data_IF_438983455225
#
_entry.id   IF_438983455225
#
_cell.length_a   1.000
_cell.length_b   1.000
_cell.length_c   1.000
_cell.angle_alpha   90.00
_cell.angle_beta   90.00
_cell.angle_gamma   90.00
#
_symmetry.space_group_name_H-M   'P 1'
#
loop_
_entity.id
_entity.type
_entity.pdbx_description
1 polymer ?
#
# COMPACT_ATOMS: atom_id res chain seq x y z
N UNK A 1 10.28 31.76 1.95
CA UNK A 1 9.20 31.03 2.87
C UNK A 1 9.19 31.60 4.35
N UNK A 2 10.62 31.85 4.61
CA UNK A 2 10.64 32.69 6.07
C UNK A 2 10.33 33.92 6.42
N UNK A 3 10.14 34.80 5.43
CA UNK A 3 9.21 35.75 5.38
C UNK A 3 8.05 35.87 5.28
N UNK A 4 7.69 35.42 4.72
CA UNK A 4 5.86 35.10 4.25
C UNK A 4 5.22 34.65 5.69
N UNK A 5 6.36 33.68 6.84
CA UNK A 5 6.13 33.13 7.89
C UNK A 5 5.93 34.05 8.69
N UNK A 6 7.14 34.77 9.20
CA UNK A 6 7.19 36.16 9.96
C UNK A 6 5.84 36.88 10.21
N UNK A 7 5.64 37.47 8.67
CA UNK A 7 4.72 38.49 8.23
C UNK A 7 2.94 37.56 8.86
N UNK A 8 3.27 36.26 8.27
CA UNK A 8 1.81 35.69 8.70
C UNK A 8 1.79 35.70 10.76
N UNK A 9 3.25 35.79 11.30
CA UNK A 9 3.07 35.14 12.83
C UNK A 9 2.63 36.64 13.26
N UNK A 10 3.16 37.96 12.81
CA UNK A 10 2.28 39.28 13.17
C UNK A 10 0.96 38.94 13.38
N UNK A 11 0.46 38.55 12.12
CA UNK A 11 -0.56 38.88 11.98
C UNK A 11 -2.23 37.99 12.53
N UNK A 12 -1.07 36.33 12.90
CA UNK A 12 -1.53 35.60 14.38
C UNK A 12 -1.40 36.27 15.50
N UNK A 13 -0.80 36.95 15.54
CA UNK A 13 -0.66 37.50 17.17
C UNK A 13 -1.49 38.31 17.17
N UNK A 14 -1.49 39.59 16.45
CA UNK A 14 -2.76 40.56 16.51
C UNK A 14 -3.93 40.05 16.58
N UNK A 15 -4.35 38.62 16.03
CA UNK A 15 -5.57 38.04 15.73
C UNK A 15 -5.84 37.51 17.35
N UNK A 16 -4.94 36.38 17.40
CA UNK A 16 -4.62 36.40 19.23
C UNK A 16 -5.34 37.06 20.42
N UNK A 17 -4.54 38.43 19.90
CA UNK A 17 -4.87 39.16 21.05
C UNK A 17 -6.24 39.93 20.77
N UNK A 18 -7.07 39.97 19.67
CA UNK A 18 -8.10 40.96 19.13
C UNK A 18 -9.30 40.19 19.81
N UNK A 19 -8.72 38.21 19.74
CA UNK A 19 -10.12 37.60 20.33
C UNK A 19 -9.64 37.14 21.75
N UNK A 20 -8.64 37.49 22.28
CA UNK A 20 -8.03 37.24 23.55
C UNK A 20 -8.40 35.80 24.02
N UNK A 21 -7.66 34.78 22.98
CA UNK A 21 -7.06 33.47 22.96
C UNK A 21 -6.39 33.50 24.36
N UNK A 22 -6.75 31.93 24.44
CA UNK A 22 -6.02 31.54 25.91
C UNK A 22 -4.90 30.85 25.72
N UNK A 23 -4.12 31.23 24.32
CA UNK A 23 -3.14 30.68 23.68
C UNK A 23 -2.24 31.13 23.14
N UNK A 24 -0.83 31.26 22.93
CA UNK A 24 -0.10 32.29 22.23
C UNK A 24 0.48 32.10 20.86
N UNK A 25 1.27 32.85 20.25
CA UNK A 25 1.42 32.86 18.67
C UNK A 25 2.43 31.65 19.16
N UNK A 26 3.61 30.94 19.79
CA UNK A 26 4.44 30.66 20.17
C UNK A 26 3.89 28.66 20.56
N UNK A 27 2.29 28.86 20.65
CA UNK A 27 1.94 27.30 20.75
C UNK A 27 1.32 26.75 19.03
N UNK A 28 1.62 27.67 18.24
CA UNK A 28 1.17 27.57 16.67
C UNK A 28 2.64 27.46 16.02
N UNK A 29 2.31 26.20 15.01
CA UNK A 29 3.55 26.31 14.19
C UNK A 29 3.58 27.24 13.33
N UNK A 30 4.96 27.72 12.80
CA UNK A 30 4.82 28.82 12.04
C UNK A 30 4.83 28.45 10.75
N UNK A 31 3.24 29.17 10.34
CA UNK A 31 2.73 28.58 9.06
C UNK A 31 3.10 30.11 8.16
N UNK A 32 3.39 29.75 6.49
CA UNK A 32 3.54 31.06 5.42
C UNK A 32 2.06 31.00 5.69
N UNK A 33 1.61 32.43 4.99
CA UNK A 33 0.68 33.03 5.02
C UNK A 33 -0.72 31.92 4.26
N UNK A 34 0.21 31.44 3.13
CA UNK A 34 -0.86 30.32 2.72
C UNK A 34 -0.27 28.79 2.39
N UNK A 35 -0.96 28.02 3.05
CA UNK A 35 -0.32 26.51 3.01
C UNK A 35 -0.30 26.07 1.63
N UNK A 36 -0.86 26.34 0.68
CA UNK A 36 -0.01 25.92 -0.98
C UNK A 36 1.38 26.30 -0.89
N UNK A 37 1.70 27.07 -0.18
CA UNK A 37 3.33 27.36 -0.39
C UNK A 37 4.04 25.48 -0.05
N UNK A 38 3.40 25.54 0.91
CA UNK A 38 4.04 23.96 1.70
C UNK A 38 4.31 23.37 0.01
N UNK A 39 3.10 22.76 -0.76
CA UNK A 39 2.82 22.29 -1.87
C UNK A 39 4.01 22.73 -2.82
N UNK A 40 3.49 24.08 -2.94
CA UNK A 40 5.09 24.17 -4.53
C UNK A 40 6.34 24.19 -3.85
N UNK A 41 6.47 24.20 -3.05
CA UNK A 41 8.35 24.31 -2.68
C UNK A 41 8.07 22.60 -2.27
N UNK A 42 7.50 21.43 -1.36
CA UNK A 42 8.25 20.55 -1.20
C UNK A 42 7.62 19.58 -2.63
N UNK A 43 6.39 19.65 -3.23
CA UNK A 43 6.69 19.43 -4.99
C UNK A 43 7.78 19.75 -5.99
N UNK A 44 8.09 21.21 -5.91
CA UNK A 44 8.87 21.61 -7.30
C UNK A 44 10.21 21.97 -6.62
N UNK A 45 10.70 21.89 -5.70
CA UNK A 45 12.10 22.58 -5.07
C UNK A 45 12.40 21.57 -3.65
N UNK A 46 12.08 20.37 -3.71
CA UNK A 46 12.15 19.46 -2.62
C UNK A 46 14.68 19.98 -2.14
N UNK A 47 15.18 20.09 -3.22
CA UNK A 47 16.51 20.03 -3.15
C UNK A 47 16.81 21.35 -2.38
N UNK A 48 16.31 22.44 -2.74
CA UNK A 48 16.35 23.47 -1.63
C UNK A 48 15.73 24.32 -0.37
N UNK A 49 15.12 22.94 0.01
CA UNK A 49 14.41 22.88 1.43
C UNK A 49 15.57 22.56 2.37
N UNK A 50 15.54 23.62 3.09
CA UNK A 50 16.45 23.55 4.68
C UNK A 50 15.26 22.25 5.53
N UNK A 51 16.55 21.38 6.39
CA UNK A 51 15.56 20.92 7.39
C UNK A 51 14.58 21.54 8.11
N UNK A 52 14.67 22.77 8.57
CA UNK A 52 14.15 23.63 9.81
C UNK A 52 12.77 23.89 9.17
N UNK A 53 12.60 24.04 7.66
CA UNK A 53 11.43 24.01 7.02
C UNK A 53 10.91 23.22 6.98
N UNK A 54 11.12 22.18 6.84
CA UNK A 54 10.53 20.58 6.84
C UNK A 54 9.99 20.27 8.39
N UNK A 55 10.74 20.59 9.19
CA UNK A 55 10.08 20.50 10.68
C UNK A 55 8.94 21.52 10.74
N UNK A 56 9.16 22.45 10.14
CA UNK A 56 7.94 23.82 10.55
C UNK A 56 6.68 23.44 9.83
N UNK A 57 7.18 22.54 8.42
CA UNK A 57 5.81 21.84 7.68
C UNK A 57 5.10 20.94 8.89
N UNK A 58 5.79 20.01 9.42
CA UNK A 58 5.75 18.73 10.06
C UNK A 58 5.07 19.26 11.20
N UNK A 59 5.38 20.39 11.67
CA UNK A 59 4.72 20.86 13.10
C UNK A 59 2.95 21.23 12.83
N UNK A 60 3.41 21.70 11.49
CA UNK A 60 2.01 22.51 10.86
C UNK A 60 0.84 20.94 10.39
N UNK A 61 1.37 19.69 9.37
CA UNK A 61 0.76 18.13 9.55
C UNK A 61 0.25 18.18 10.81
N UNK A 62 1.32 17.98 11.55
CA UNK A 62 0.77 17.63 13.55
C UNK A 62 -0.41 18.14 14.33
N UNK A 63 -0.57 19.43 13.79
CA UNK A 63 -1.35 20.31 14.62
C UNK A 63 -3.04 19.81 14.03
N UNK A 64 -2.95 19.83 12.91
CA UNK A 64 -4.06 19.48 11.85
C UNK A 64 -4.63 18.19 11.46
N UNK A 65 -3.46 17.33 11.98
CA UNK A 65 -4.08 15.64 12.78
C UNK A 65 -4.35 15.57 13.78
N UNK A 66 -3.71 15.83 14.94
CA UNK A 66 -4.23 16.26 16.46
C UNK A 66 -4.35 17.78 17.10
N UNK A 67 -4.76 18.34 16.51
CA UNK A 67 -4.93 20.05 17.68
C UNK A 67 -5.53 19.99 19.04
N UNK A 68 -4.45 21.27 19.62
CA UNK A 68 -4.72 21.25 20.76
C UNK A 68 -6.31 21.76 21.22
N UNK A 69 -6.49 20.71 22.48
CA UNK A 69 -7.98 21.17 23.04
C UNK A 69 -7.95 22.72 22.86
N UNK A 70 -7.71 23.98 22.99
CA UNK A 70 -7.75 25.09 23.32
C UNK A 70 -7.40 25.32 21.81
N UNK A 71 -7.03 25.46 21.24
CA UNK A 71 -7.23 25.24 19.89
C UNK A 71 -8.62 24.88 18.93
N UNK A 72 -8.96 23.85 19.55
CA UNK A 72 -10.86 22.99 19.01
C UNK A 72 -11.26 24.12 19.41
N UNK A 73 -11.34 24.69 20.56
CA UNK A 73 -12.41 25.28 21.58
C UNK A 73 -12.40 26.58 20.32
N UNK A 74 -11.37 27.49 20.35
CA UNK A 74 -11.59 28.63 20.30
C UNK A 74 -11.84 28.85 18.31
N UNK A 75 -11.16 26.98 17.47
CA UNK A 75 -12.16 27.30 16.20
C UNK A 75 -12.98 27.16 16.58
N UNK A 76 -13.57 26.42 17.46
CA UNK A 76 -15.63 26.14 17.88
C UNK A 76 -16.32 27.73 18.14
N UNK A 77 -15.47 28.65 18.69
CA UNK A 77 -16.48 29.59 19.22
C UNK A 77 -16.07 30.92 18.15
N UNK A 78 -15.09 30.88 16.66
CA UNK A 78 -15.29 31.31 15.72
C UNK A 78 -15.99 31.23 14.99
N UNK A 79 -16.51 29.89 15.23
CA UNK A 79 -17.61 29.55 14.19
C UNK A 79 -18.57 29.83 14.41
N UNK A 80 -18.64 29.41 16.08
CA UNK A 80 -20.48 30.01 16.34
C UNK A 80 -20.77 31.15 16.16
N UNK A 81 -20.04 32.37 16.37
CA UNK A 81 -20.60 33.91 15.96
C UNK A 81 -20.89 33.75 13.95
N UNK A 82 -21.56 34.10 14.06
CA UNK A 82 -21.31 34.25 12.41
C UNK A 82 -21.46 35.88 11.86
N UNK A 83 -21.22 36.40 12.89
CA UNK A 83 -20.70 37.43 12.76
C UNK A 83 -19.31 37.79 12.12
N UNK A 84 -18.42 36.78 13.35
CA UNK A 84 -17.03 36.71 12.71
C UNK A 84 -16.73 35.84 11.83
N UNK A 85 -17.38 34.82 11.98
CA UNK A 85 -16.75 33.61 10.75
C UNK A 85 -16.92 33.94 9.41
N UNK A 86 -17.70 35.30 8.87
CA UNK A 86 -18.12 35.61 7.58
C UNK A 86 -16.60 37.20 7.20
N UNK A 87 -15.82 37.15 8.39
CA UNK A 87 -14.61 37.94 8.64
C UNK A 87 -13.94 37.83 7.57
N UNK A 88 -13.23 38.73 6.54
CA UNK A 88 -11.93 37.86 5.70
C UNK A 88 -10.72 37.52 6.82
N UNK A 89 -10.51 37.93 8.33
CA UNK A 89 -9.59 37.44 9.10
C UNK A 89 -9.64 36.03 9.63
N UNK A 90 -11.36 36.10 9.76
CA UNK A 90 -11.58 34.34 10.74
C UNK A 90 -11.69 33.65 9.73
N UNK A 91 -12.45 33.53 8.16
CA UNK A 91 -12.06 32.64 7.10
C UNK A 91 -10.31 32.50 7.13
N UNK A 92 -9.26 33.18 6.82
CA UNK A 92 -7.88 33.16 6.55
C UNK A 92 -7.38 32.40 7.76
N UNK A 93 -7.85 32.77 9.41
CA UNK A 93 -7.77 31.66 10.63
C UNK A 93 -8.04 30.44 10.44
N UNK A 94 -9.43 30.43 10.25
CA UNK A 94 -9.63 28.78 9.88
C UNK A 94 -9.51 28.02 8.82
N UNK A 95 -9.00 29.22 7.38
CA UNK A 95 -8.59 27.94 6.09
C UNK A 95 -6.95 27.43 6.58
N UNK A 96 -6.22 28.14 7.64
CA UNK A 96 -4.95 27.56 7.90
C UNK A 96 -5.26 26.97 9.02
N UNK A 97 -5.48 26.90 10.06
CA UNK A 97 -5.62 26.56 12.04
C UNK A 97 -6.93 25.63 11.58
N UNK A 98 -7.89 25.10 11.27
CA UNK A 98 -9.41 24.13 11.29
C UNK A 98 -9.64 23.67 9.95
N UNK A 99 -8.80 23.04 9.02
CA UNK A 99 -8.14 22.00 8.48
C UNK A 99 -8.34 20.75 8.65
N UNK A 100 -9.00 19.90 8.33
CA UNK A 100 -9.39 18.66 8.86
C UNK A 100 -8.61 18.01 7.73
N UNK A 101 -8.21 16.63 7.92
CA UNK A 101 -6.84 16.16 6.80
C UNK A 101 -8.39 15.11 6.01
N UNK A 102 -9.44 14.76 6.53
CA UNK A 102 -10.52 14.39 5.49
C UNK A 102 -10.96 15.18 4.52
N UNK A 103 -10.63 16.54 4.60
CA UNK A 103 -10.90 17.36 3.30
C UNK A 103 -9.35 17.84 2.18
N UNK A 104 -8.41 17.04 2.75
CA UNK A 104 -7.33 16.71 1.54
C UNK A 104 -7.53 15.75 0.43
N UNK A 105 -7.60 16.20 -0.79
CA UNK A 105 -7.47 15.13 -1.48
C UNK A 105 -6.31 14.47 -1.67
N UNK A 106 -4.82 14.70 -1.40
CA UNK A 106 -3.99 14.12 -0.93
C UNK A 106 -3.40 14.74 0.27
N UNK A 107 -3.17 13.43 1.25
CA UNK A 107 -2.74 13.94 2.63
C UNK A 107 -1.10 14.55 1.90
N UNK A 108 -1.01 15.48 3.12
CA UNK A 108 0.25 16.28 3.18
C UNK A 108 1.44 14.90 3.74
N UNK A 109 1.13 14.09 4.15
CA UNK A 109 1.96 12.70 4.68
C UNK A 109 2.40 12.08 3.27
N UNK A 110 1.07 12.35 2.05
CA UNK A 110 1.98 11.59 0.71
C UNK A 110 3.14 12.01 0.26
N UNK A 111 2.97 13.62 -0.18
CA UNK A 111 4.12 14.43 -0.32
C UNK A 111 5.67 13.76 -0.24
N UNK A 112 5.62 13.31 1.54
CA UNK A 112 6.45 12.81 2.21
C UNK A 112 6.93 11.37 1.82
N UNK A 113 6.17 10.30 1.65
CA UNK A 113 6.18 9.27 0.96
C UNK A 113 6.37 9.43 -0.44
N UNK A 114 6.37 10.04 -1.38
CA UNK A 114 6.53 10.93 -2.55
C UNK A 114 8.25 10.80 -2.96
N UNK A 115 8.62 12.14 -1.88
CA UNK A 115 10.24 11.85 -1.69
C UNK A 115 10.68 10.84 -1.43
N UNK A 116 10.08 9.72 -0.43
CA UNK A 116 10.79 8.59 0.04
C UNK A 116 10.85 7.93 -1.01
N UNK A 117 9.71 7.51 -2.21
CA UNK A 117 9.73 6.34 -3.10
C UNK A 117 10.46 6.43 -4.15
N UNK A 118 10.61 7.96 -4.48
CA UNK A 118 11.73 8.49 -5.99
C UNK A 118 12.43 9.21 -5.75
N UNK A 119 13.70 8.55 -4.79
CA UNK A 119 14.92 8.66 -4.53
C UNK A 119 14.95 10.47 -3.53
N UNK A 120 15.16 10.41 -2.63
CA UNK A 120 15.32 11.61 -2.04
C UNK A 120 16.57 12.59 -2.78
N UNK A 121 16.44 13.60 -3.56
CA UNK A 121 16.48 14.40 -4.24
C UNK A 121 18.18 15.44 -3.26
N UNK A 122 18.90 14.68 -4.09
CA UNK A 122 20.38 15.17 -3.24
C UNK A 122 20.11 16.80 -2.84
N UNK A 123 20.33 17.22 -1.25
CA UNK A 123 20.41 18.26 -1.30
C UNK A 123 21.16 19.68 -1.56
N UNK A 124 20.84 20.29 -1.90
CA UNK A 124 21.82 21.66 -2.58
C UNK A 124 21.80 22.61 -1.42
N UNK A 125 21.80 22.31 -0.08
CA UNK A 125 21.83 23.28 0.78
C UNK A 125 22.30 22.75 2.22
N UNK A 126 23.46 23.16 2.77
CA UNK A 126 24.01 22.22 4.03
C UNK A 126 23.11 21.67 5.42
N UNK A 127 22.19 22.01 5.49
CA UNK A 127 21.32 21.51 6.47
C UNK A 127 19.81 21.23 5.85
N UNK A 128 20.29 20.30 4.73
CA UNK A 128 18.91 19.49 3.68
C UNK A 128 17.93 18.51 4.41
N UNK A 129 16.77 18.25 3.96
CA UNK A 129 16.03 16.94 4.36
C UNK A 129 17.30 15.73 4.05
N UNK A 130 16.84 15.17 5.25
CA UNK A 130 16.94 13.30 5.02
C UNK A 130 16.34 12.68 5.11
N UNK A 131 16.68 11.67 4.62
CA UNK A 131 15.51 10.26 4.96
C UNK A 131 15.21 9.42 6.01
N UNK A 132 15.93 9.45 6.81
CA UNK A 132 15.98 9.17 8.23
C UNK A 132 14.84 10.76 8.66
N UNK A 133 14.76 11.67 8.88
CA UNK A 133 13.97 12.72 9.45
C UNK A 133 12.03 12.59 8.52
N UNK A 134 12.46 12.46 7.12
CA UNK A 134 11.44 11.99 6.58
C UNK A 134 10.57 10.96 6.97
N UNK A 135 11.00 9.84 7.31
CA UNK A 135 11.11 8.50 8.14
C UNK A 135 9.94 9.27 9.20
N UNK A 136 10.46 9.56 10.52
CA UNK A 136 10.38 10.00 11.68
C UNK A 136 8.81 10.66 11.55
N UNK A 137 8.97 11.87 10.07
CA UNK A 137 7.88 12.23 10.47
C UNK A 137 6.50 11.78 10.05
N UNK A 138 6.57 10.83 8.67
CA UNK A 138 5.54 9.77 8.25
C UNK A 138 5.45 8.88 9.65
N UNK A 139 6.54 8.33 10.25
CA UNK A 139 6.08 7.39 11.46
C UNK A 139 5.21 8.01 12.44
N UNK A 140 5.47 9.01 12.46
CA UNK A 140 4.88 10.42 14.04
C UNK A 140 3.41 10.45 12.95
N UNK A 141 3.38 10.66 11.94
CA UNK A 141 1.90 10.63 11.13
C UNK A 141 0.94 9.50 11.40
N UNK A 142 1.68 8.63 10.53
CA UNK A 142 1.14 6.95 11.09
C UNK A 142 0.42 6.72 12.23
N UNK A 143 1.20 7.23 13.31
CA UNK A 143 0.88 6.74 14.75
C UNK A 143 -0.33 7.79 15.29
N UNK A 144 -0.53 9.00 14.94
CA UNK A 144 -1.64 9.95 14.99
C UNK A 144 -2.63 9.51 14.63
N UNK A 145 -2.83 9.06 12.92
CA UNK A 145 -3.75 8.67 12.26
C UNK A 145 -4.42 7.51 13.40
N UNK A 146 -3.39 6.54 13.75
CA UNK A 146 -3.61 5.25 14.38
C UNK A 146 -4.36 5.28 16.03
N UNK A 147 -3.87 6.51 16.55
CA UNK A 147 -4.71 7.15 17.83
C UNK A 147 -6.16 7.76 17.57
N UNK A 148 -7.00 8.14 16.61
CA UNK A 148 -7.76 8.83 16.34
C UNK A 148 -8.58 7.51 14.61
N UNK A 149 -7.95 6.58 14.88
CA UNK A 149 -8.33 5.79 14.07
C UNK A 149 -10.25 5.31 13.10
N UNK A 150 -10.75 5.58 13.93
CA UNK A 150 -12.24 5.78 13.64
C UNK A 150 -12.55 7.25 13.00
N UNK A 151 -11.94 7.97 12.98
CA UNK A 151 -11.86 9.31 12.36
C UNK A 151 -11.31 8.99 11.29
N UNK A 152 -10.10 8.91 11.15
CA UNK A 152 -9.12 8.93 9.95
C UNK A 152 -8.97 7.74 9.12
N UNK A 153 -10.22 6.84 9.30
CA UNK A 153 -10.01 5.67 9.01
C UNK A 153 -9.98 6.06 6.85
N UNK A 154 -10.07 6.77 6.51
CA UNK A 154 -10.18 7.12 4.73
C UNK A 154 -8.84 7.60 4.44
N UNK A 155 -8.37 8.45 5.54
CA UNK A 155 -7.11 9.26 5.70
C UNK A 155 -5.88 7.81 5.67
N UNK A 156 -6.62 6.82 6.52
CA UNK A 156 -5.18 5.47 6.89
C UNK A 156 -5.65 4.87 5.46
N UNK A 157 -6.25 4.35 4.75
CA UNK A 157 -6.18 3.95 3.67
C UNK A 157 -5.59 4.34 2.67
N UNK A 158 -6.11 5.64 2.28
CA UNK A 158 -4.86 6.86 1.23
C UNK A 158 -3.78 7.05 1.64
N UNK A 159 -3.07 6.98 3.27
CA UNK A 159 -1.30 6.77 3.55
C UNK A 159 -1.28 5.21 3.19
N UNK A 160 -2.12 4.01 3.40
CA UNK A 160 -1.78 2.93 3.12
C UNK A 160 -1.73 2.60 1.39
N UNK A 161 -2.46 3.24 0.93
CA UNK A 161 -1.92 2.72 -1.31
C UNK A 161 -1.21 3.43 -1.57
N UNK A 162 -0.34 4.80 -0.66
CA UNK A 162 1.01 5.45 -0.79
C UNK A 162 2.14 4.56 -0.67
N UNK A 163 1.83 3.26 0.91
CA UNK A 163 3.26 3.08 1.21
C UNK A 163 3.51 1.33 -0.15
N UNK A 164 2.51 1.18 -0.60
CA UNK A 164 2.36 0.17 -1.74
C UNK A 164 3.62 0.19 -2.24
N UNK A 165 4.25 -1.00 -2.76
CA UNK A 165 5.40 -1.72 -4.29
C UNK A 165 5.01 -0.87 -5.13
N UNK A 166 5.60 0.31 -5.80
CA UNK A 166 5.55 0.25 -7.21
C UNK A 166 5.24 -0.68 -8.37
N UNK A 167 4.10 -0.52 -8.61
CA UNK A 167 3.45 -1.19 -9.79
C UNK A 167 2.81 -0.89 -11.07
N UNK A 168 2.79 -1.28 -12.31
CA UNK A 168 2.18 -1.26 -13.10
C UNK A 168 1.09 -0.61 -13.35
N UNK A 169 0.17 -1.02 -12.54
CA UNK A 169 -1.46 -1.30 -11.81
C UNK A 169 -1.10 0.50 -11.44
N UNK A 170 -0.56 1.25 -10.53
CA UNK A 170 -0.27 2.82 -10.15
C UNK A 170 -0.12 3.40 -11.01
N UNK A 171 1.01 2.94 -11.99
CA UNK A 171 2.10 3.75 -12.65
C UNK A 171 1.74 3.08 -14.17
N UNK A 172 0.29 3.00 -14.88
CA UNK A 172 0.29 2.48 -15.88
C UNK A 172 0.53 3.18 -17.14
N UNK A 173 1.26 5.01 -17.17
CA UNK A 173 2.03 5.18 -18.12
C UNK A 173 3.36 5.10 -18.44
N UNK A 174 4.05 4.37 -16.88
CA UNK A 174 5.44 4.25 -17.13
C UNK A 174 6.41 2.50 -17.56
N UNK A 175 6.96 2.71 -18.45
CA UNK A 175 7.90 1.56 -18.99
C UNK A 175 7.89 0.46 -17.73
N UNK A 176 8.59 -0.70 -17.97
CA UNK A 176 9.34 -1.51 -17.56
C UNK A 176 10.55 -1.00 -16.74
N UNK A 177 11.37 -0.52 -17.35
CA UNK A 177 12.37 -0.41 -16.78
C UNK A 177 12.33 0.46 -15.64
N UNK A 178 11.36 1.89 -15.44
CA UNK A 178 11.16 2.85 -15.10
C UNK A 178 10.43 2.52 -13.55
N UNK A 179 9.11 1.04 -13.90
CA UNK A 179 8.83 0.61 -12.88
C UNK A 179 10.15 -0.26 -11.89
N UNK A 180 10.96 -1.00 -12.54
CA UNK A 180 11.81 -1.64 -11.89
C UNK A 180 12.85 -0.73 -10.85
N UNK A 181 13.08 0.49 -11.60
CA UNK A 181 14.16 1.65 -10.85
C UNK A 181 13.35 1.77 -9.85
N UNK A 182 11.74 1.71 -10.13
CA UNK A 182 11.06 2.83 -8.99
C UNK A 182 10.79 1.60 -7.84
N UNK A 183 10.66 0.28 -8.31
CA UNK A 183 10.51 -0.99 -6.78
C UNK A 183 12.06 -0.94 -6.31
N UNK A 184 13.19 -0.95 -7.31
CA UNK A 184 14.75 -1.13 -6.31
C UNK A 184 14.76 0.07 -5.76
N UNK A 185 14.11 1.61 -5.74
CA UNK A 185 14.37 2.47 -4.62
C UNK A 185 13.14 1.82 -3.75
N UNK A 186 12.42 1.98 -3.89
CA UNK A 186 11.40 1.53 -2.78
C UNK A 186 11.26 0.05 -2.08
N UNK A 187 11.90 -0.76 -2.55
CA UNK A 187 13.10 -1.79 -1.48
C UNK A 187 14.51 -0.89 -0.32
N UNK A 188 15.19 -0.44 -1.48
CA UNK A 188 15.94 0.50 -0.55
C UNK A 188 15.65 1.78 0.92
N UNK A 189 13.89 2.36 0.43
CA UNK A 189 14.02 3.37 1.54
C UNK A 189 12.54 2.74 1.81
N UNK A 190 11.22 2.86 0.92
CA UNK A 190 9.75 2.66 1.10
C UNK A 190 9.74 1.71 1.85
N UNK A 191 10.17 0.43 1.81
CA UNK A 191 10.28 -1.14 2.70
C UNK A 191 10.69 -0.75 3.85
N UNK A 192 11.43 0.23 4.43
CA UNK A 192 11.27 0.17 5.77
C UNK A 192 10.91 1.01 6.22
N UNK A 193 9.85 1.99 5.95
CA UNK A 193 8.77 2.73 6.17
C UNK A 193 7.82 2.03 6.27
N UNK A 194 7.45 0.75 5.43
CA UNK A 194 6.44 -0.02 5.91
C UNK A 194 6.43 -0.99 6.99
N UNK A 195 7.77 -1.57 6.82
CA UNK A 195 8.13 -1.84 8.28
C UNK A 195 8.36 -1.33 9.30
N UNK A 196 8.24 0.18 9.61
CA UNK A 196 8.01 0.55 10.73
C UNK A 196 6.25 1.42 11.31
N UNK A 197 5.96 1.42 10.00
CA UNK A 197 4.25 1.41 10.27
C UNK A 197 3.79 0.10 10.77
N UNK A 198 4.09 -1.07 9.95
CA UNK A 198 3.64 -2.20 9.99
C UNK A 198 3.96 -2.31 11.87
N UNK A 199 5.13 -2.67 12.58
CA UNK A 199 5.87 -2.69 13.93
C UNK A 199 4.84 -1.40 14.82
N UNK A 200 4.09 -0.36 14.23
CA UNK A 200 3.18 0.50 15.21
C UNK A 200 2.06 0.15 14.94
N UNK A 201 1.39 -0.01 13.83
CA UNK A 201 0.35 -1.14 14.02
C UNK A 201 -0.11 -1.80 14.96
N UNK A 202 1.13 -3.06 14.85
CA UNK A 202 1.26 -4.17 15.73
C UNK A 202 1.14 -4.28 17.28
N UNK A 203 1.89 -2.42 17.54
CA UNK A 203 2.05 -2.63 18.98
C UNK A 203 0.81 -1.43 19.26
N UNK A 204 0.11 -0.64 18.85
CA UNK A 204 -0.95 0.36 18.98
C UNK A 204 -2.17 -0.82 19.43
N UNK A 205 -2.22 -2.13 18.52
CA UNK A 205 -3.20 -3.07 18.23
C UNK A 205 -3.50 -3.75 20.19
N UNK A 206 -2.59 -3.53 20.84
CA UNK A 206 -2.71 -3.92 21.73
C UNK A 206 -3.81 -2.95 22.81
N UNK A 207 -4.02 -2.03 22.71
CA UNK A 207 -4.61 -0.85 23.62
C UNK A 207 -6.15 -0.39 22.97
N UNK A 208 -6.70 -0.81 21.60
CA UNK A 208 -7.50 -0.52 20.87
C UNK A 208 -8.02 -1.80 20.43
N UNK A 209 -9.84 -1.77 20.36
CA UNK A 209 -10.69 -3.16 19.89
C UNK A 209 -10.49 -2.65 18.44
N UNK A 210 -10.85 -1.88 17.79
CA UNK A 210 -11.08 -1.20 16.11
C UNK A 210 -9.47 -0.87 15.66
N UNK A 211 -8.82 -1.39 14.75
CA UNK A 211 -7.79 -1.22 14.06
C UNK A 211 -7.72 -1.98 12.70
N UNK A 212 -6.54 -1.15 11.65
CA UNK A 212 -6.29 -2.09 10.15
C UNK A 212 -6.03 -3.36 10.58
N UNK A 213 -6.17 -3.87 9.43
CA UNK A 213 -6.05 -5.20 8.83
C UNK A 213 -4.33 -4.82 8.51
N UNK A 214 -3.68 -5.68 9.58
CA UNK A 214 -2.10 -6.37 9.14
C UNK A 214 -1.78 -6.95 8.42
N UNK A 215 -2.74 -7.75 7.64
CA UNK A 215 -2.51 -8.77 6.36
C UNK A 215 -1.93 -7.98 5.40
N UNK A 216 -2.73 -6.85 4.81
CA UNK A 216 -2.04 -6.45 4.09
C UNK A 216 -0.64 -5.53 3.55
N UNK A 217 -0.66 -4.85 5.27
CA UNK A 217 0.87 -4.84 5.31
C UNK A 217 1.88 -5.83 5.01
N UNK A 218 1.22 -7.04 5.80
CA UNK A 218 2.94 -7.75 5.87
C UNK A 218 2.19 -8.66 4.09
N UNK A 219 1.79 -8.73 3.57
CA UNK A 219 1.23 -9.13 2.12
C UNK A 219 2.40 -7.88 0.97
N UNK A 220 2.74 -6.91 1.79
CA UNK A 220 3.15 -5.83 1.04
C UNK A 220 4.97 -5.76 1.34
N UNK A 221 4.94 -6.86 1.97
CA UNK A 221 6.55 -6.89 2.52
C UNK A 221 7.16 -8.28 1.89
N UNK A 222 6.45 -9.18 1.59
CA UNK A 222 6.84 -10.31 1.00
C UNK A 222 7.84 -10.07 -0.14
N UNK A 223 8.76 -11.19 -0.64
CA UNK A 223 10.04 -10.25 -1.82
C UNK A 223 9.45 -10.87 -2.98
N UNK A 224 8.49 -9.65 -3.43
CA UNK A 224 7.79 -10.06 -4.83
C UNK A 224 9.12 -10.03 -5.74
N UNK A 225 8.70 -11.29 -6.78
CA UNK A 225 9.34 -11.25 -7.65
C UNK A 225 8.95 -10.42 -8.84
N UNK A 226 9.86 -9.25 -9.19
CA UNK A 226 9.53 -8.33 -9.79
C UNK A 226 10.64 -8.31 -10.89
N UNK A 227 10.46 -8.31 -11.96
CA UNK A 227 11.47 -8.18 -13.04
C UNK A 227 12.59 -9.22 -12.67
N UNK A 228 12.70 -10.38 -12.49
CA UNK A 228 13.31 -11.62 -12.18
C UNK A 228 14.74 -11.61 -12.95
N UNK A 229 15.99 -11.64 -12.92
CA UNK A 229 17.16 -11.76 -13.71
C UNK A 229 16.60 -12.78 -14.34
N UNK A 230 16.81 -13.68 -15.94
CA UNK A 230 16.34 -14.91 -16.10
C UNK A 230 17.17 -16.24 -15.44
N UNK A 231 18.32 -16.17 -15.16
CA UNK A 231 18.92 -17.33 -14.35
C UNK A 231 18.30 -17.32 -12.69
N UNK A 232 17.41 -16.43 -12.50
CA UNK A 232 16.93 -16.35 -10.67
C UNK A 232 15.27 -16.60 -10.25
N UNK A 233 14.85 -16.51 -11.79
CA UNK A 233 13.00 -16.56 -12.37
C UNK A 233 12.82 -17.54 -11.03
N UNK A 234 13.06 -18.93 -11.64
CA UNK A 234 12.29 -20.06 -10.88
C UNK A 234 12.75 -20.09 -9.09
N UNK A 235 13.76 -19.53 -9.12
CA UNK A 235 14.49 -19.77 -7.25
C UNK A 235 12.95 -18.23 -6.91
N UNK A 236 13.22 -17.08 -7.62
CA UNK A 236 12.71 -15.90 -6.79
C UNK A 236 11.18 -16.44 -6.32
N UNK A 237 10.28 -16.94 -7.71
CA UNK A 237 8.74 -17.39 -7.21
C UNK A 237 8.83 -18.13 -6.75
N UNK A 238 9.08 -19.26 -6.35
CA UNK A 238 9.93 -20.73 -5.34
C UNK A 238 9.94 -20.03 -3.76
N UNK A 239 10.66 -18.50 -3.62
CA UNK A 239 11.25 -18.18 -2.22
C UNK A 239 9.73 -17.64 -1.97
N UNK A 240 9.10 -16.62 -2.95
CA UNK A 240 7.93 -15.67 -2.87
C UNK A 240 6.51 -16.67 -2.48
N UNK A 241 6.48 -17.86 -2.92
CA UNK A 241 5.63 -18.85 -3.01
C UNK A 241 5.61 -19.49 -1.66
N UNK A 242 6.77 -19.66 -0.98
CA UNK A 242 7.34 -20.63 0.46
C UNK A 242 6.59 -19.59 1.15
N UNK A 243 7.50 -18.15 1.18
CA UNK A 243 7.22 -16.79 2.78
C UNK A 243 5.70 -16.40 2.13
N UNK A 244 5.09 -16.66 1.26
CA UNK A 244 3.59 -16.30 1.38
C UNK A 244 2.89 -17.40 2.09
N UNK A 245 3.07 -18.78 1.89
CA UNK A 245 2.58 -19.68 2.63
C UNK A 245 2.74 -19.53 3.93
N UNK A 246 3.90 -19.47 4.49
CA UNK A 246 4.63 -19.03 6.12
C UNK A 246 3.65 -17.92 6.17
N UNK A 247 3.19 -16.83 5.73
CA UNK A 247 2.61 -15.65 6.26
C UNK A 247 0.72 -16.30 6.15
N UNK A 248 0.57 -16.90 5.84
CA UNK A 248 -1.07 -17.44 5.10
C UNK A 248 -1.14 -18.09 6.98
N UNK A 249 -0.45 -19.56 6.90
CA UNK A 249 0.08 -20.52 7.84
C UNK A 249 -0.03 -19.13 9.50
N UNK A 250 0.88 -18.34 9.36
CA UNK A 250 0.57 -17.91 10.42
C UNK A 250 -0.36 -16.69 10.87
N UNK A 251 -1.23 -16.31 9.76
CA UNK A 251 -2.46 -15.55 9.71
C UNK A 251 -3.60 -16.40 10.51
N UNK A 252 -3.52 -17.89 9.93
CA UNK A 252 -4.89 -18.83 10.19
C UNK A 252 -4.20 -19.06 11.81
N UNK A 253 -2.73 -19.13 12.56
CA UNK A 253 -3.12 -20.09 13.95
C UNK A 253 -3.89 -19.47 14.82
N UNK A 254 -4.58 -18.47 14.94
CA UNK A 254 -5.34 -17.85 15.79
C UNK A 254 -7.07 -18.48 15.40
N UNK A 255 -7.68 -19.20 15.82
CA UNK A 255 -9.04 -19.51 15.67
C UNK A 255 -10.14 -18.53 15.50
N UNK A 256 -9.97 -17.37 16.05
CA UNK A 256 -11.26 -16.45 15.40
C UNK A 256 -10.91 -15.50 14.03
N UNK A 257 -9.74 -16.45 13.42
CA UNK A 257 -9.73 -15.82 11.74
C UNK A 257 -10.32 -16.67 11.03
N UNK A 258 -10.95 -17.79 11.53
CA UNK A 258 -11.37 -18.96 10.65
C UNK A 258 -12.89 -17.89 9.99
N UNK A 259 -13.57 -17.28 10.92
CA UNK A 259 -14.47 -16.77 10.35
C UNK A 259 -14.85 -15.22 9.53
N UNK A 260 -12.96 -15.06 9.51
CA UNK A 260 -12.73 -13.57 8.63
C UNK A 260 -11.78 -14.52 7.16
N UNK A 261 -12.23 -15.90 7.12
CA UNK A 261 -11.73 -16.84 5.64
C UNK A 261 -12.06 -15.52 4.65
N UNK A 262 -13.33 -15.20 4.21
CA UNK A 262 -13.75 -14.64 3.40
C UNK A 262 -12.88 -13.31 2.80
N UNK A 263 -12.85 -12.67 3.80
CA UNK A 263 -11.78 -11.43 4.52
C UNK A 263 -10.52 -11.57 4.29
N UNK A 264 -9.86 -12.63 4.28
CA UNK A 264 -8.15 -12.94 4.35
C UNK A 264 -8.51 -13.25 2.72
N UNK A 265 -9.29 -13.78 2.18
CA UNK A 265 -8.72 -14.14 1.13
C UNK A 265 -9.10 -13.36 0.09
N UNK A 266 -9.68 -12.09 0.31
CA UNK A 266 -10.22 -10.91 -0.56
C UNK A 266 -8.87 -9.77 -0.44
N UNK A 267 -8.06 -9.72 0.83
CA UNK A 267 -7.01 -9.16 1.40
C UNK A 267 -5.65 -9.96 0.58
N UNK A 268 -5.55 -11.52 0.76
CA UNK A 268 -4.59 -11.83 -0.23
C UNK A 268 -4.89 -12.08 -1.84
N UNK A 269 -5.54 -11.40 -2.11
CA UNK A 269 -6.17 -11.42 -3.77
C UNK A 269 -5.33 -10.08 -4.16
N UNK A 270 -4.83 -9.00 -3.16
CA UNK A 270 -4.00 -8.18 -3.68
C UNK A 270 -2.35 -8.19 -4.14
N UNK A 271 -2.38 -9.59 -3.73
CA UNK A 271 -1.13 -9.94 -4.38
C UNK A 271 -0.86 -10.17 -5.87
N UNK A 272 -2.23 -10.58 -6.40
CA UNK A 272 -2.24 -10.07 -8.08
C UNK A 272 -1.83 -8.69 -8.52
N UNK A 273 -2.73 -7.86 -7.74
CA UNK A 273 -2.10 -6.62 -8.41
C UNK A 273 -0.78 -6.01 -8.09
N UNK A 274 -0.26 -6.54 -7.45
CA UNK A 274 1.61 -6.68 -7.11
C UNK A 274 2.49 -7.35 -8.08
N UNK A 275 1.83 -8.25 -8.66
CA UNK A 275 2.74 -8.49 -9.88
C UNK A 275 2.39 -7.76 -10.48
N UNK A 276 3.83 -7.62 -11.79
CA UNK A 276 3.02 -6.62 -12.63
C UNK A 276 2.99 -7.02 -14.28
N UNK A 277 3.63 -8.36 -14.20
CA UNK A 277 3.09 -9.28 -15.54
C UNK A 277 2.40 -9.96 -15.49
N UNK A 278 1.91 -10.98 -16.70
CA UNK A 278 0.71 -12.01 -17.01
C UNK A 278 1.55 -13.31 -16.30
N UNK A 279 2.92 -13.10 -16.84
CA UNK A 279 3.94 -14.03 -16.76
C UNK A 279 3.89 -14.48 -15.17
N UNK A 280 4.59 -13.18 -14.46
CA UNK A 280 4.74 -13.25 -13.15
C UNK A 280 3.46 -13.81 -12.32
N UNK A 281 2.15 -13.26 -12.36
CA UNK A 281 1.23 -13.97 -12.30
C UNK A 281 1.11 -15.96 -12.21
N UNK A 282 1.01 -15.75 -13.30
CA UNK A 282 1.18 -17.27 -14.04
C UNK A 282 2.05 -17.96 -13.46
N UNK A 283 3.19 -17.94 -13.10
CA UNK A 283 4.47 -18.48 -12.38
C UNK A 283 3.93 -18.91 -11.36
N UNK A 284 3.34 -17.28 -10.26
CA UNK A 284 3.37 -17.80 -8.70
C UNK A 284 1.73 -18.35 -8.67
N UNK A 285 0.82 -18.55 -9.72
CA UNK A 285 -0.29 -19.88 -9.63
C UNK A 285 0.70 -21.15 -9.86
N UNK A 286 1.09 -21.10 -10.63
CA UNK A 286 1.78 -22.69 -10.48
C UNK A 286 2.56 -22.99 -9.19
N UNK A 287 3.06 -22.26 -8.68
CA UNK A 287 3.89 -22.50 -7.45
C UNK A 287 2.87 -22.50 -6.10
N UNK A 288 1.80 -21.52 -6.18
CA UNK A 288 0.48 -21.91 -4.91
C UNK A 288 -0.20 -22.55 -5.28
N UNK A 289 -0.24 -23.19 -6.28
CA UNK A 289 -1.24 -24.25 -6.59
C UNK A 289 -1.15 -25.37 -6.48
N UNK A 290 -0.29 -26.15 -5.94
CA UNK A 290 0.46 -27.22 -5.52
C UNK A 290 -0.33 -27.53 -4.35
N UNK A 291 -1.21 -28.67 -4.25
CA UNK A 291 -1.42 -29.28 -3.12
C UNK A 291 -0.15 -29.85 -2.42
N UNK A 292 -0.55 -29.77 -1.17
CA UNK A 292 0.37 -30.26 -0.01
C UNK A 292 0.47 -31.37 -0.36
N UNK A 293 1.19 -32.82 -0.44
CA UNK A 293 1.05 -33.84 -0.46
C UNK A 293 0.97 -34.23 1.24
N UNK A 294 -0.75 -34.68 1.49
CA UNK A 294 -0.68 -34.75 2.46
C UNK A 294 0.40 -35.75 3.24
N UNK A 295 1.24 -35.33 4.60
CA UNK A 295 1.74 -35.98 5.45
C UNK A 295 0.52 -36.11 6.40
N UNK A 296 0.56 -37.93 6.69
CA UNK A 296 -0.36 -38.85 7.24
C UNK A 296 -0.90 -38.08 8.90
N UNK A 297 -0.45 -36.67 9.04
CA UNK A 297 -1.03 -36.16 10.20
C UNK A 297 -2.74 -35.80 9.84
N UNK A 298 -3.79 -36.35 10.60
CA UNK A 298 -5.42 -35.84 10.01
C UNK A 298 -5.43 -34.25 9.78
N UNK A 299 -5.96 -34.30 9.23
CA UNK A 299 -6.08 -32.91 8.14
C UNK A 299 -6.78 -32.07 9.12
N UNK A 300 -6.14 -30.61 9.92
CA UNK A 300 -6.29 -30.20 10.66
C UNK A 300 -7.48 -28.51 10.07
N UNK A 301 -7.86 -28.31 10.40
CA UNK A 301 -9.57 -27.50 9.56
C UNK A 301 -8.38 -26.10 8.90
N UNK A 302 -7.00 -26.23 9.70
CA UNK A 302 -6.30 -24.93 9.41
C UNK A 302 -5.50 -25.26 8.06
N UNK A 303 -5.00 -26.49 7.75
CA UNK A 303 -4.45 -26.98 6.78
C UNK A 303 -5.54 -27.09 5.50
N UNK A 304 -6.92 -27.18 5.75
CA UNK A 304 -7.77 -27.11 4.86
C UNK A 304 -7.85 -25.81 4.06
N UNK A 305 -8.70 -24.67 5.38
CA UNK A 305 -8.29 -23.31 5.17
C UNK A 305 -7.06 -22.52 4.11
N UNK A 306 -6.03 -23.15 4.65
CA UNK A 306 -4.96 -22.94 3.74
C UNK A 306 -4.81 -23.48 2.57
N UNK A 307 -4.93 -24.53 2.08
CA UNK A 307 -5.60 -25.13 1.02
C UNK A 307 -6.68 -24.33 0.10
N UNK A 308 -7.61 -24.12 0.83
CA UNK A 308 -8.52 -23.20 0.10
C UNK A 308 -7.78 -21.80 -0.45
N UNK A 309 -7.31 -21.04 0.22
CA UNK A 309 -6.86 -19.96 0.27
C UNK A 309 -5.55 -19.58 -1.26
N UNK A 310 -4.77 -21.00 -1.02
CA UNK A 310 -3.81 -21.32 -1.97
C UNK A 310 -4.51 -21.34 -3.36
N UNK A 311 -5.42 -22.18 -3.59
CA UNK A 311 -6.14 -22.91 -4.57
C UNK A 311 -6.95 -21.07 -5.05
N UNK A 312 -7.65 -21.04 -4.30
CA UNK A 312 -8.54 -19.51 -4.78
C UNK A 312 -7.56 -18.64 -5.54
N UNK A 313 -6.20 -18.13 -4.59
CA UNK A 313 -5.46 -17.15 -4.85
C UNK A 313 -4.62 -17.73 -6.33
N UNK A 314 -4.79 -19.25 -6.48
CA UNK A 314 -3.59 -19.63 -7.80
C UNK A 314 -5.21 -19.39 -9.34
N UNK A 315 -6.18 -19.86 -8.69
CA UNK A 315 -7.36 -18.91 -9.75
C UNK A 315 -7.83 -18.11 -10.17
N UNK A 316 -7.30 -16.58 -9.33
CA UNK A 316 -7.61 -15.57 -9.54
C UNK A 316 -6.30 -14.80 -10.15
N UNK A 317 -4.87 -15.28 -9.80
CA UNK A 317 -3.90 -15.41 -10.85
C UNK A 317 -3.91 -15.64 -11.95
N UNK A 318 -4.09 -16.78 -12.24
CA UNK A 318 -4.75 -17.27 -13.79
C UNK A 318 -5.71 -16.18 -14.57
N UNK A 319 -6.73 -16.20 -13.64
CA UNK A 319 -7.93 -14.92 -14.26
C UNK A 319 -7.43 -13.69 -15.12
N UNK A 320 -6.31 -12.96 -14.06
CA UNK A 320 -5.74 -12.01 -14.21
C UNK A 320 -4.51 -11.86 -14.77
N UNK A 321 -3.88 -13.04 -15.50
CA UNK A 321 -3.21 -13.83 -16.44
C UNK A 321 -3.02 -14.24 -17.21
N UNK A 322 -4.68 -13.72 -17.65
CA UNK A 322 -5.17 -14.50 -18.98
C UNK A 322 -4.37 -14.48 -20.23
N UNK A 323 -4.28 -12.89 -20.22
CA UNK A 323 -3.79 -12.28 -21.71
C UNK A 323 -2.45 -12.91 -21.86
N UNK A 324 -1.89 -13.29 -21.15
CA UNK A 324 -0.47 -13.83 -21.31
C UNK A 324 -0.36 -15.56 -21.84
N UNK A 325 -1.40 -16.29 -20.96
CA UNK A 325 -1.68 -17.43 -21.80
C UNK A 325 -2.63 -17.14 -23.37
N UNK A 326 -3.01 -16.46 -23.77
CA UNK A 326 -3.28 -16.34 -25.25
C UNK A 326 -1.98 -15.92 -26.04
N UNK A 327 -0.89 -14.87 -25.34
CA UNK A 327 -0.01 -14.69 -26.26
C UNK A 327 1.10 -15.51 -26.67
N UNK A 328 0.77 -16.81 -27.72
CA UNK A 328 1.65 -17.62 -28.28
C UNK A 328 1.67 -17.01 -29.59
N UNK A 329 2.25 -15.64 -29.86
CA UNK A 329 1.85 -15.09 -31.55
C UNK A 329 3.34 -14.70 -31.52
N UNK A 330 4.05 -14.90 -32.99
CA UNK A 330 5.07 -13.98 -34.05
C UNK A 330 5.65 -13.08 -32.99
N UNK A 331 7.19 -13.38 -33.50
CA UNK A 331 8.59 -13.11 -32.58
C UNK A 331 8.78 -13.18 -31.33
N UNK A 332 8.45 -13.70 -30.65
CA UNK A 332 9.29 -14.69 -29.34
C UNK A 332 10.07 -15.80 -29.61
N UNK A 333 11.04 -15.56 -28.88
CA UNK A 333 12.03 -16.85 -29.59
C UNK A 333 11.93 -18.03 -28.81
N UNK A 334 12.03 -19.21 -29.89
CA UNK A 334 12.49 -19.93 -29.20
C UNK A 334 12.30 -20.64 -27.52
N UNK A 335 13.17 -20.44 -26.85
CA UNK A 335 13.17 -20.49 -25.89
C UNK A 335 12.04 -19.77 -25.05
N UNK A 336 11.34 -18.58 -25.52
CA UNK A 336 10.64 -18.13 -24.80
C UNK A 336 8.93 -18.79 -25.09
N UNK A 337 8.96 -19.52 -25.90
CA UNK A 337 7.75 -20.20 -26.48
C UNK A 337 7.59 -21.39 -25.54
N UNK A 338 9.16 -22.25 -25.57
CA UNK A 338 9.91 -23.29 -24.43
C UNK A 338 9.00 -23.18 -23.24
N UNK A 339 9.53 -21.99 -22.78
CA UNK A 339 9.13 -21.77 -21.22
C UNK A 339 7.70 -21.22 -21.13
N UNK A 340 7.29 -20.82 -21.64
CA UNK A 340 5.92 -20.57 -21.65
C UNK A 340 4.59 -21.81 -22.02
N UNK A 341 5.49 -22.55 -22.46
CA UNK A 341 4.61 -24.10 -23.07
C UNK A 341 4.84 -24.94 -21.86
N UNK A 342 6.11 -24.71 -20.64
CA UNK A 342 6.53 -25.24 -19.79
C UNK A 342 5.30 -25.01 -18.59
N UNK A 343 5.52 -23.61 -18.71
CA UNK A 343 4.65 -22.75 -17.23
C UNK A 343 3.23 -23.70 -17.65
N UNK A 344 2.40 -23.24 -18.71
CA UNK A 344 1.03 -24.04 -19.46
C UNK A 344 1.00 -24.79 -18.86
N UNK A 345 1.82 -26.24 -19.28
CA UNK A 345 1.95 -27.68 -18.89
C UNK A 345 1.99 -27.32 -17.58
N UNK A 346 2.08 -27.55 -16.56
CA UNK A 346 2.80 -27.04 -15.04
C UNK A 346 0.88 -26.39 -14.30
N UNK A 347 0.27 -25.32 -14.91
CA UNK A 347 -1.00 -25.01 -14.51
C UNK A 347 -2.15 -26.02 -14.58
N UNK A 348 -1.69 -26.57 -16.23
CA UNK A 348 -2.76 -28.06 -16.58
C UNK A 348 -3.45 -29.24 -15.38
N UNK A 349 -1.53 -29.37 -15.11
CA UNK A 349 -1.35 -30.24 -14.22
C UNK A 349 -1.89 -29.60 -12.80
N UNK A 350 -1.73 -28.87 -12.51
CA UNK A 350 -2.16 -28.62 -11.43
C UNK A 350 -3.54 -28.84 -11.62
N UNK A 351 -4.40 -27.71 -12.55
CA UNK A 351 -6.07 -27.89 -12.46
C UNK A 351 -6.20 -29.35 -12.22
N UNK A 352 -5.63 -29.95 -13.31
CA UNK A 352 -6.07 -31.56 -13.22
C UNK A 352 -5.97 -32.26 -12.16
N UNK A 353 -5.00 -31.73 -11.03
CA UNK A 353 -5.01 -32.65 -9.79
C UNK A 353 -5.86 -31.90 -8.31
N UNK A 354 -6.73 -30.49 -9.20
CA UNK A 354 -7.64 -29.86 -8.07
C UNK A 354 -9.23 -30.76 -8.38
N UNK A 355 -9.03 -31.09 -9.49
CA UNK A 355 -10.37 -31.71 -10.25
C UNK A 355 -10.64 -32.92 -10.11
N UNK A 356 -9.30 -33.94 -9.48
CA UNK A 356 -9.05 -34.88 -9.08
C UNK A 356 -8.68 -35.47 -7.48
N UNK A 357 -9.29 -34.02 -6.82
CA UNK A 357 -9.22 -33.99 -5.31
C UNK A 357 -10.24 -35.12 -4.74
N UNK A 358 -9.81 -35.91 -3.83
CA UNK A 358 -10.55 -36.41 -2.73
C UNK A 358 -11.47 -35.20 -1.78
N UNK A 359 -11.09 -33.92 -1.59
CA UNK A 359 -12.04 -33.16 -1.27
C UNK A 359 -12.91 -32.51 -1.90
N UNK A 360 -14.50 -32.12 -1.47
CA UNK A 360 -15.37 -31.78 -2.24
C UNK A 360 -15.40 -30.34 -2.79
N UNK A 361 -14.67 -30.22 -1.56
CA UNK A 361 -14.69 -28.64 -1.18
C UNK A 361 -13.78 -27.58 -2.40
N UNK A 362 -12.95 -27.99 -2.63
CA UNK A 362 -11.83 -28.12 -3.89
C UNK A 362 -12.50 -28.10 -5.01
N UNK A 363 -12.58 -29.65 -5.37
CA UNK A 363 -13.36 -29.64 -6.28
C UNK A 363 -15.01 -28.99 -6.53
N UNK A 364 -15.90 -28.96 -5.86
CA UNK A 364 -16.49 -27.51 -5.83
C UNK A 364 -16.22 -26.53 -6.79
N UNK A 365 -15.35 -25.76 -5.55
CA UNK A 365 -14.34 -24.95 -6.47
C UNK A 365 -14.34 -24.65 -7.48
N UNK A 366 -13.49 -25.71 -8.12
CA UNK A 366 -13.06 -25.82 -9.30
C UNK A 366 -14.06 -26.16 -10.44
N UNK A 367 -15.50 -27.01 -9.83
CA UNK A 367 -16.34 -27.38 -10.50
C UNK A 367 -17.30 -25.43 -10.85
N UNK A 368 -17.28 -25.32 -10.25
CA UNK A 368 -17.95 -23.56 -10.21
C UNK A 368 -17.31 -22.75 -11.18
N UNK A 369 -15.77 -22.49 -10.79
CA UNK A 369 -14.69 -21.88 -11.40
C UNK A 369 -14.65 -22.04 -13.10
N UNK A 370 -14.61 -23.14 -13.46
CA UNK A 370 -14.85 -23.92 -14.65
C UNK A 370 -15.92 -23.87 -15.78
N UNK A 371 -16.78 -23.24 -14.76
CA UNK A 371 -18.68 -23.29 -15.46
C UNK A 371 -18.51 -21.72 -15.42
N UNK A 372 -18.02 -20.38 -14.78
CA UNK A 372 -17.38 -18.78 -14.56
C UNK A 372 -16.80 -18.75 -16.01
N UNK A 373 -15.53 -19.67 -15.76
CA UNK A 373 -14.50 -19.13 -16.76
C UNK A 373 -14.15 -19.77 -18.40
N UNK A 374 -15.41 -20.44 -18.30
CA UNK A 374 -15.31 -21.38 -19.67
C UNK A 374 -14.35 -21.24 -20.64
N UNK A 375 -13.94 -19.65 -21.48
CA UNK A 375 -13.22 -19.54 -22.21
C UNK A 375 -11.89 -19.98 -22.02
N UNK A 376 -11.41 -19.55 -20.96
CA UNK A 376 -9.97 -19.44 -19.92
C UNK A 376 -9.75 -20.87 -19.49
N UNK A 377 -10.86 -21.64 -19.52
CA UNK A 377 -10.70 -23.40 -18.83
C UNK A 377 -10.29 -23.73 -20.67
N UNK A 378 -11.09 -23.49 -22.11
CA UNK A 378 -10.53 -23.68 -22.99
C UNK A 378 -9.79 -23.44 -23.37
N UNK A 379 -8.81 -22.36 -23.01
CA UNK A 379 -7.35 -21.90 -23.32
C UNK A 379 -6.05 -23.48 -22.72
N UNK A 380 -6.64 -23.28 -21.42
CA UNK A 380 -5.61 -24.03 -20.20
C UNK A 380 -5.61 -25.47 -21.01
N UNK A 381 -6.87 -26.10 -21.10
CA UNK A 381 -7.02 -27.43 -21.50
C UNK A 381 -7.06 -28.05 -23.28
N UNK A 382 -7.09 -26.83 -23.93
CA UNK A 382 -7.13 -27.46 -25.19
C UNK A 382 -5.54 -27.23 -25.73
N UNK A 383 -4.82 -27.40 -24.94
CA UNK A 383 -3.39 -27.11 -25.32
C UNK A 383 -2.55 -28.45 -25.93
N UNK A 384 -2.95 -29.31 -26.47
CA UNK A 384 -2.85 -30.82 -26.60
C UNK A 384 -2.97 -31.56 -28.06
N UNK A 385 -3.52 -30.26 -28.95
CA UNK A 385 -3.83 -30.66 -30.36
C UNK A 385 -3.25 -30.04 -31.51
N UNK A 386 -2.16 -30.55 -32.15
CA UNK A 386 -1.22 -30.30 -33.36
C UNK A 386 0.39 -29.94 -31.89
N UNK A 387 0.79 -30.91 -31.64
CA UNK A 387 2.15 -31.37 -31.80
C UNK A 387 2.53 -32.85 -32.53
N UNK A 388 2.35 -32.96 -32.85
CA UNK A 388 2.31 -34.80 -34.25
C UNK A 388 3.18 -34.11 -35.00
N UNK A 389 4.79 -35.03 -34.67
CA UNK A 389 5.33 -35.39 -35.49
C UNK A 389 6.17 -34.44 -36.60
#
# INVERSE_FOLDING_TARGET
MHYSQLEHQKWVTLFLAKHKADFTVNDLPPTPISSTLWDIFLEYYPKLIPQTVLEDFNKHIVITIAPPATLKDFNKLLRKDAGLSNTPNAQHWLAVFDQSMDQYPYSKTQTLLTMIHHDLPGSSVSNGITFGRLLDMVVKHASLFLDEYETYTDTWNALMKHLRPPTKLTYPSEDADSISSMVSTWQKSGRLVLEKVTALVIDKKKKLSIFPSKLKLRLWLLPYPCFPEPAEVKHQYKTFAVELEELLENVLESEANMIRLPRIVKDVFTVSDLLNTDEERLCVASHMGKLARYSDRAGSQRSWDLQYIRITLAMKLIEDGQDGLKKTSHGASSEQEKSHLILVQCLKKEIEEWQSSGDEAIWEMVAEWRVAKKDLWKVLMSGEQDIDN
#
